data_IF_285651465870
#
_entry.id   IF_285651465870
#
_cell.length_a   1.000
_cell.length_b   1.000
_cell.length_c   1.000
_cell.angle_alpha   90.00
_cell.angle_beta   90.00
_cell.angle_gamma   90.00
#
_symmetry.space_group_name_H-M   'P 1'
#
loop_
_entity.id
_entity.type
_entity.pdbx_description
1 polymer ?
#
# COMPACT_ATOMS: atom_id res chain seq x y z
N UNK A 1 -29.15 -5.93 -12.47
CA UNK A 1 -27.50 -5.44 -12.46
C UNK A 1 -26.89 -5.82 -11.28
N UNK A 2 -25.48 -6.65 -11.62
CA UNK A 2 -25.02 -7.30 -11.08
C UNK A 2 -23.42 -6.32 -10.91
N UNK A 3 -22.74 -6.30 -9.73
CA UNK A 3 -21.50 -5.26 -9.42
C UNK A 3 -20.57 -6.08 -10.08
N UNK A 4 -19.63 -5.16 -10.68
CA UNK A 4 -18.11 -6.04 -11.60
C UNK A 4 -17.67 -6.14 -10.35
N UNK A 5 -17.27 -7.71 -10.67
CA UNK A 5 -16.07 -8.60 -9.70
C UNK A 5 -15.09 -7.67 -10.28
N UNK A 6 -13.97 -7.30 -9.17
CA UNK A 6 -13.03 -6.81 -9.24
C UNK A 6 -11.59 -8.20 -8.97
N UNK A 7 -11.53 -8.68 -10.43
CA UNK A 7 -10.27 -9.03 -10.69
C UNK A 7 -9.07 -8.52 -10.66
N UNK A 8 -7.97 -8.46 -9.92
CA UNK A 8 -6.69 -7.63 -10.07
C UNK A 8 -6.23 -8.06 -11.59
N UNK A 9 -6.70 -6.68 -12.23
CA UNK A 9 -5.43 -6.67 -13.73
C UNK A 9 -3.97 -7.21 -13.29
N UNK A 10 -3.73 -8.07 -14.06
CA UNK A 10 -2.35 -9.13 -14.00
C UNK A 10 -1.21 -7.63 -14.06
N UNK A 11 -0.93 -7.49 -12.13
CA UNK A 11 -0.04 -6.04 -12.35
C UNK A 11 1.44 -7.00 -12.51
N UNK A 12 2.36 -6.41 -12.72
CA UNK A 12 3.81 -6.73 -13.37
C UNK A 12 4.35 -6.15 -12.54
N UNK A 13 5.19 -7.30 -11.49
CA UNK A 13 6.37 -6.56 -10.96
C UNK A 13 7.61 -7.47 -11.35
N UNK A 14 8.50 -6.24 -10.71
CA UNK A 14 9.90 -6.99 -10.49
C UNK A 14 10.93 -6.19 -9.52
N UNK A 15 11.83 -7.39 -8.61
CA UNK A 15 12.33 -6.70 -7.17
C UNK A 15 12.79 -7.87 -7.07
N UNK A 16 14.06 -8.11 -5.79
CA UNK A 16 14.39 -9.16 -4.96
C UNK A 16 13.62 -9.17 -4.46
N UNK A 17 13.65 -10.81 -4.29
CA UNK A 17 12.68 -11.69 -3.59
C UNK A 17 13.98 -12.12 -2.43
N UNK A 18 13.53 -12.20 -1.12
CA UNK A 18 14.14 -12.78 0.19
C UNK A 18 13.97 -14.32 0.09
N UNK A 19 14.95 -15.26 0.40
CA UNK A 19 15.10 -16.48 0.73
C UNK A 19 13.97 -17.27 1.65
N UNK A 20 13.58 -18.16 1.13
CA UNK A 20 12.10 -18.95 1.95
C UNK A 20 10.88 -19.22 1.51
N UNK A 21 10.05 -17.55 0.88
CA UNK A 21 8.79 -17.54 0.79
C UNK A 21 8.77 -15.82 -0.13
N UNK A 22 7.89 -15.95 -1.27
CA UNK A 22 8.13 -14.83 -2.18
C UNK A 22 7.46 -13.57 -1.35
N UNK A 23 8.87 -13.13 -0.86
CA UNK A 23 9.05 -11.84 0.19
C UNK A 23 9.63 -10.88 -0.76
N UNK A 24 8.97 -9.90 -0.98
CA UNK A 24 9.47 -8.42 -1.55
C UNK A 24 10.84 -7.67 -0.77
N UNK A 25 11.53 -7.57 -0.97
CA UNK A 25 12.78 -6.74 -0.23
C UNK A 25 13.07 -5.41 -1.20
N UNK A 26 13.80 -4.44 -1.06
CA UNK A 26 14.59 -3.58 -1.70
C UNK A 26 13.52 -2.95 -2.54
N UNK A 27 14.24 -2.09 -3.36
CA UNK A 27 13.36 -1.51 -4.95
C UNK A 27 12.57 -2.40 -5.13
N UNK A 28 11.50 -1.96 -5.46
CA UNK A 28 10.43 -2.47 -6.13
C UNK A 28 9.51 -1.82 -7.53
N UNK A 29 8.95 -1.93 -8.55
CA UNK A 29 8.52 -1.50 -9.94
C UNK A 29 7.61 -2.03 -10.47
N UNK A 30 5.99 -1.67 -10.58
CA UNK A 30 4.66 -2.24 -10.72
C UNK A 30 3.90 -1.67 -11.81
N UNK A 31 3.67 -2.34 -12.23
CA UNK A 31 3.57 -1.60 -14.01
C UNK A 31 1.93 -2.32 -14.27
N UNK A 32 1.58 -1.49 -15.06
CA UNK A 32 -0.09 -1.90 -15.69
C UNK A 32 -0.07 -2.67 -16.50
N UNK A 33 -1.20 -3.52 -16.70
CA UNK A 33 -0.59 -4.45 -18.21
C UNK A 33 -0.67 -3.74 -19.37
N UNK A 34 -0.84 -2.27 -19.81
CA UNK A 34 -0.24 -1.75 -20.73
C UNK A 34 1.72 -1.37 -20.77
N UNK A 35 2.55 -1.67 -19.52
CA UNK A 35 3.11 -1.68 -19.55
C UNK A 35 4.03 -0.18 -19.05
N UNK A 36 2.75 0.68 -18.73
CA UNK A 36 3.14 1.98 -18.34
C UNK A 36 3.47 1.62 -16.52
N UNK A 37 4.70 2.42 -15.83
CA UNK A 37 4.63 2.69 -14.30
C UNK A 37 3.43 2.92 -13.45
N UNK A 38 2.95 2.01 -12.60
CA UNK A 38 2.19 2.33 -11.49
C UNK A 38 2.03 2.19 -10.43
N UNK A 39 3.22 2.05 -10.02
CA UNK A 39 4.45 2.31 -8.30
C UNK A 39 5.64 1.96 -8.49
N UNK A 40 5.94 2.51 -7.36
CA UNK A 40 7.42 2.57 -7.34
C UNK A 40 7.94 2.82 -5.36
N UNK A 41 8.63 1.95 -5.15
CA UNK A 41 8.93 2.57 -3.56
C UNK A 41 9.83 1.09 -3.02
N UNK A 42 10.15 0.98 -1.83
CA UNK A 42 11.06 0.35 -1.07
C UNK A 42 10.29 -0.87 0.11
N UNK A 43 10.84 -2.18 -0.07
CA UNK A 43 9.93 -3.06 0.71
C UNK A 43 11.06 -3.68 1.78
N UNK A 44 10.60 -3.21 3.40
CA UNK A 44 11.52 -3.62 4.18
C UNK A 44 11.00 -5.45 4.60
N UNK A 45 11.71 -5.38 5.26
CA UNK A 45 11.16 -7.35 5.94
C UNK A 45 11.13 -6.92 6.81
N UNK A 46 9.87 -7.65 8.08
CA UNK A 46 9.57 -7.42 9.14
C UNK A 46 9.46 -9.29 9.26
N UNK A 47 9.76 -9.88 11.11
CA UNK A 47 9.17 -10.78 11.59
C UNK A 47 8.55 -10.54 13.05
N UNK A 48 7.89 -12.06 12.89
CA UNK A 48 7.09 -12.13 14.02
C UNK A 48 6.80 -14.09 14.61
N UNK A 49 6.86 -14.25 15.84
CA UNK A 49 6.66 -15.06 16.24
C UNK A 49 5.63 -15.62 16.09
N UNK A 50 5.15 -17.01 14.98
CA UNK A 50 4.19 -17.86 14.47
C UNK A 50 3.94 -19.21 15.33
N UNK A 51 2.78 -19.36 15.99
CA UNK A 51 2.98 -20.56 16.82
C UNK A 51 1.94 -21.49 16.42
N UNK A 52 2.15 -22.19 15.21
CA UNK A 52 1.34 -23.05 14.69
C UNK A 52 1.69 -24.32 14.75
N UNK A 53 1.02 -25.74 14.15
CA UNK A 53 0.74 -26.77 15.06
C UNK A 53 2.25 -27.71 14.78
N UNK A 54 3.50 -27.07 14.25
CA UNK A 54 4.82 -27.38 14.22
C UNK A 54 5.38 -27.25 15.31
N UNK A 55 4.98 -26.05 16.21
CA UNK A 55 5.59 -25.15 17.27
C UNK A 55 6.55 -23.74 17.06
N UNK A 56 6.66 -23.12 17.61
CA UNK A 56 7.21 -21.83 17.90
C UNK A 56 7.83 -21.37 16.30
N UNK A 57 8.13 -20.72 15.48
CA UNK A 57 8.81 -20.42 14.05
C UNK A 57 8.70 -18.89 13.82
N UNK A 58 9.62 -18.45 13.06
CA UNK A 58 9.63 -17.21 12.85
C UNK A 58 8.85 -16.83 11.81
N UNK A 59 7.94 -16.22 10.83
CA UNK A 59 7.13 -15.72 10.39
C UNK A 59 7.75 -14.76 9.51
N UNK A 60 8.37 -14.66 8.37
CA UNK A 60 8.24 -12.92 7.36
C UNK A 60 7.41 -12.63 6.86
N UNK A 61 7.28 -11.18 6.47
CA UNK A 61 6.29 -10.85 5.73
C UNK A 61 7.16 -9.07 5.42
N UNK A 62 7.22 -8.86 4.11
CA UNK A 62 7.46 -7.44 3.74
C UNK A 62 6.29 -6.09 4.23
N UNK A 63 6.75 -5.11 4.42
CA UNK A 63 6.06 -3.89 4.51
C UNK A 63 6.70 -2.53 3.30
N UNK A 64 5.77 -1.78 3.29
CA UNK A 64 6.40 -0.44 2.86
C UNK A 64 6.84 0.13 3.27
N UNK A 65 8.28 1.00 3.10
CA UNK A 65 9.38 1.58 3.55
C UNK A 65 9.57 2.78 2.51
N UNK A 66 10.12 4.07 3.31
CA UNK A 66 10.68 5.28 2.64
C UNK A 66 9.94 5.84 1.49
N UNK A 67 10.31 6.42 0.21
CA UNK A 67 9.80 7.14 -0.58
C UNK A 67 8.86 6.26 -1.61
N UNK A 68 7.52 6.28 -1.61
CA UNK A 68 6.72 5.64 -2.54
C UNK A 68 5.97 6.69 -3.51
N UNK A 69 6.05 6.54 -4.75
CA UNK A 69 5.51 7.05 -6.13
C UNK A 69 4.45 6.08 -7.15
N UNK A 70 2.98 7.07 -6.48
CA UNK A 70 1.80 6.18 -7.89
C UNK A 70 2.01 7.27 -9.07
N UNK A 71 1.68 6.69 -9.98
CA UNK A 71 0.86 6.90 -11.49
C UNK A 71 -0.27 6.78 -11.58
N UNK A 72 -0.76 7.73 -12.69
CA UNK A 72 -1.71 7.00 -13.56
C UNK A 72 -1.24 6.35 -14.61
N UNK A 73 -2.44 5.39 -15.53
CA UNK A 73 -1.96 4.65 -16.22
C UNK A 73 -1.59 5.69 -17.52
N UNK A 74 -1.60 7.02 -17.14
CA UNK A 74 -1.66 8.08 -18.63
C UNK A 74 -0.12 8.79 -18.07
N UNK A 75 0.46 7.98 -16.95
CA UNK A 75 2.23 8.62 -16.65
C UNK A 75 1.85 9.39 -15.84
N UNK A 76 0.48 10.68 -15.69
CA UNK A 76 0.81 11.77 -14.46
C UNK A 76 0.71 10.94 -12.97
N UNK A 77 1.51 11.99 -12.25
CA UNK A 77 1.44 11.57 -11.15
C UNK A 77 0.12 11.23 -10.09
N UNK A 78 0.22 10.35 -9.27
CA UNK A 78 -1.33 10.14 -8.54
C UNK A 78 -1.17 10.61 -7.39
N UNK A 79 0.07 10.05 -6.55
CA UNK A 79 0.28 10.15 -5.79
C UNK A 79 1.95 9.90 -4.73
N UNK A 80 2.55 11.00 -3.94
CA UNK A 80 3.98 10.43 -4.10
C UNK A 80 4.11 10.85 -2.01
N UNK A 81 4.89 10.12 -1.55
CA UNK A 81 5.34 10.77 -0.12
C UNK A 81 6.09 9.21 0.93
N UNK A 82 5.88 9.63 2.18
CA UNK A 82 6.92 8.40 2.38
C UNK A 82 6.37 7.27 3.54
N UNK A 83 6.03 5.84 3.34
CA UNK A 83 5.61 5.32 4.52
C UNK A 83 7.45 5.39 5.68
N UNK A 84 6.65 5.27 6.81
CA UNK A 84 7.07 5.39 7.78
C UNK A 84 6.94 4.57 8.67
N UNK A 85 7.44 3.26 9.25
CA UNK A 85 7.63 2.16 10.55
C UNK A 85 6.76 2.79 11.14
N UNK A 86 5.25 1.95 11.19
CA UNK A 86 4.64 2.28 12.14
C UNK A 86 4.41 0.47 13.08
N UNK A 87 4.62 0.91 14.62
CA UNK A 87 4.30 -0.42 15.45
C UNK A 87 3.28 -0.99 15.81
N UNK A 88 2.82 -1.57 15.71
CA UNK A 88 1.97 -2.42 15.92
C UNK A 88 1.58 -3.86 16.94
N UNK A 89 1.17 -4.27 18.32
CA UNK A 89 1.31 -4.94 18.93
C UNK A 89 0.32 -6.47 18.09
N UNK A 90 0.76 -7.47 18.16
CA UNK A 90 0.07 -8.24 17.61
C UNK A 90 0.06 -9.76 19.10
N UNK A 91 -0.81 -9.90 19.33
CA UNK A 91 -1.23 -11.09 20.18
C UNK A 91 -1.48 -12.66 19.54
N UNK A 92 -1.04 -13.69 19.50
CA UNK A 92 -1.02 -14.78 19.34
C UNK A 92 -0.91 -16.16 20.34
N UNK A 93 -0.82 -17.34 19.90
CA UNK A 93 -0.99 -18.54 21.02
C UNK A 93 0.49 -18.31 21.32
N UNK A 94 1.41 -17.70 21.13
CA UNK A 94 3.06 -17.62 21.56
C UNK A 94 2.95 -16.54 22.84
N UNK A 95 1.94 -15.80 22.70
CA UNK A 95 2.29 -14.31 23.80
C UNK A 95 1.97 -12.70 22.72
N UNK A 96 2.88 -12.10 23.01
CA UNK A 96 2.81 -10.85 22.30
C UNK A 96 3.63 -10.32 21.90
N UNK A 97 3.92 -9.86 20.39
CA UNK A 97 4.47 -9.34 19.43
C UNK A 97 4.42 -7.97 19.44
N UNK A 98 5.77 -7.35 18.85
CA UNK A 98 5.66 -6.40 18.09
C UNK A 98 5.86 -6.31 16.51
N UNK A 99 4.88 -6.00 15.76
CA UNK A 99 5.23 -6.15 14.04
C UNK A 99 5.26 -4.35 13.68
N UNK A 100 6.32 -4.40 12.74
CA UNK A 100 6.36 -3.35 12.18
C UNK A 100 4.94 -3.41 10.88
N UNK A 101 4.67 -2.16 10.53
CA UNK A 101 3.59 -1.61 9.14
C UNK A 101 3.66 -0.59 8.88
N UNK A 102 3.42 -0.84 7.56
CA UNK A 102 3.46 0.49 6.76
C UNK A 102 2.85 1.30 7.01
N UNK A 103 2.84 2.86 7.68
CA UNK A 103 2.06 3.62 8.64
C UNK A 103 2.58 4.93 7.53
N UNK A 104 1.33 5.97 7.24
CA UNK A 104 1.45 7.37 6.29
C UNK A 104 1.06 8.04 7.11
N UNK A 105 1.58 9.50 6.81
CA UNK A 105 1.53 10.67 7.42
C UNK A 105 0.35 12.08 6.32
N UNK A 106 0.39 12.74 7.21
CA UNK A 106 -0.29 14.33 6.34
C UNK A 106 0.81 14.58 5.63
N UNK A 107 2.36 14.44 4.97
CA UNK A 107 3.42 14.39 3.86
C UNK A 107 2.81 13.88 2.94
N UNK A 108 2.15 13.10 2.31
CA UNK A 108 1.41 12.70 0.85
C UNK A 108 0.77 13.60 0.38
N UNK A 109 1.22 13.72 -1.02
CA UNK A 109 0.90 15.04 -1.98
C UNK A 109 -0.03 13.71 -3.14
N UNK A 110 -1.20 14.65 -3.06
CA UNK A 110 -2.11 13.91 -3.84
C UNK A 110 -2.68 14.43 -5.16
N UNK A 111 -2.95 14.44 -6.67
CA UNK A 111 -3.11 14.92 -7.73
C UNK A 111 -3.91 13.93 -8.49
N UNK A 112 -4.93 15.11 -9.19
CA UNK A 112 -5.79 13.99 -10.36
C UNK A 112 -5.57 13.66 -11.35
N UNK A 113 -5.94 13.12 -11.94
CA UNK A 113 -5.88 12.33 -13.52
C UNK A 113 -5.26 13.47 -14.32
N UNK A 114 -5.16 14.75 -14.42
CA UNK A 114 -5.18 15.64 -15.14
C UNK A 114 -3.54 16.33 -14.85
N UNK A 115 -3.34 16.23 -13.07
CA UNK A 115 -2.06 16.44 -12.78
C UNK A 115 -1.67 17.23 -11.56
N UNK A 116 -3.37 18.24 -10.99
CA UNK A 116 -3.77 19.38 -9.82
C UNK A 116 -3.14 18.61 -8.96
N UNK A 117 -2.82 19.69 -7.92
CA UNK A 117 -2.50 19.48 -7.05
C UNK A 117 -4.21 19.05 -6.22
N UNK A 118 -4.02 17.97 -5.05
CA UNK A 118 -5.71 17.74 -4.36
C UNK A 118 -5.51 17.47 -2.72
N UNK A 119 -4.93 19.35 -2.23
CA UNK A 119 -4.90 18.95 -1.25
C UNK A 119 -6.09 18.76 0.34
N UNK A 120 -7.17 18.42 -0.23
CA UNK A 120 -8.27 18.31 0.51
C UNK A 120 -8.43 16.60 0.81
N UNK A 121 -8.33 16.29 -0.33
CA UNK A 121 -7.86 14.70 -0.18
C UNK A 121 -7.28 14.16 0.58
N UNK A 122 -6.06 14.75 0.94
CA UNK A 122 -4.63 14.36 1.71
C UNK A 122 -5.49 13.60 3.11
N UNK A 123 -5.64 14.94 4.14
CA UNK A 123 -6.09 14.96 5.72
C UNK A 123 -7.24 13.77 5.08
N UNK A 124 -8.26 13.36 5.06
CA UNK A 124 -9.21 13.03 5.15
C UNK A 124 -8.81 11.32 4.86
N UNK A 125 -8.15 11.04 3.53
CA UNK A 125 -7.62 9.86 3.34
C UNK A 125 -6.57 9.18 4.12
N UNK A 126 -5.47 9.97 4.58
CA UNK A 126 -4.54 9.72 5.68
C UNK A 126 -4.94 8.97 6.96
N UNK A 127 -5.91 9.81 7.67
CA UNK A 127 -7.07 9.25 9.19
C UNK A 127 -7.51 8.07 8.50
N UNK A 128 -8.02 8.09 7.18
CA UNK A 128 -8.93 6.45 7.44
C UNK A 128 -8.13 5.19 7.18
N UNK A 129 -6.72 6.16 6.32
CA UNK A 129 -5.97 4.17 6.13
C UNK A 129 -5.34 3.75 7.21
N UNK A 130 -5.10 4.86 8.23
CA UNK A 130 -4.23 4.50 9.58
C UNK A 130 -5.39 3.86 10.49
N UNK A 131 -6.62 4.08 10.29
CA UNK A 131 -7.83 3.84 11.47
C UNK A 131 -8.23 2.39 10.86
N UNK A 132 -8.01 1.39 9.67
CA UNK A 132 -9.35 0.67 9.32
C UNK A 132 -8.38 -0.48 9.08
N UNK A 133 -7.04 -0.20 9.37
CA UNK A 133 -6.03 -1.28 8.77
C UNK A 133 -6.32 -2.02 7.52
N UNK A 134 -7.23 -1.42 6.96
CA UNK A 134 -7.25 -2.00 5.08
C UNK A 134 -6.53 -1.32 4.36
N UNK A 135 -6.64 -2.37 3.34
CA UNK A 135 -5.25 -2.46 2.25
C UNK A 135 -4.99 -0.88 2.04
N UNK A 136 -3.33 -0.74 1.28
CA UNK A 136 -2.78 -0.23 0.09
C UNK A 136 -3.36 0.95 -0.17
N UNK A 137 -2.92 2.44 0.13
CA UNK A 137 -3.04 3.95 -0.31
C UNK A 137 -3.64 3.39 -1.84
N UNK A 138 -3.44 2.82 -2.82
CA UNK A 138 -4.06 2.86 -4.16
C UNK A 138 -5.43 2.26 -3.89
N UNK A 139 -5.79 1.57 -2.99
CA UNK A 139 -7.53 0.91 -3.07
C UNK A 139 -8.43 2.27 -2.49
N UNK A 140 -7.69 3.05 -1.72
CA UNK A 140 -8.30 3.96 -1.34
C UNK A 140 -8.28 5.53 -2.39
N UNK A 141 -7.33 5.76 -2.96
CA UNK A 141 -7.47 6.32 -4.04
C UNK A 141 -8.05 5.77 -5.21
N UNK A 142 -8.32 5.15 -5.59
CA UNK A 142 -9.35 4.81 -6.98
C UNK A 142 -10.65 4.94 -6.85
N UNK A 143 -11.28 4.83 -5.41
CA UNK A 143 -12.40 4.97 -4.35
C UNK A 143 -12.55 6.38 -4.20
N UNK A 144 -11.71 6.95 -4.54
CA UNK A 144 -11.67 8.62 -3.79
C UNK A 144 -12.04 9.83 -5.18
N UNK A 145 -12.26 9.16 -6.54
CA UNK A 145 -12.81 9.99 -7.22
C UNK A 145 -14.85 10.02 -7.70
N UNK A 146 -15.04 9.67 -6.55
CA UNK A 146 -16.79 9.57 -6.26
C UNK A 146 -16.36 10.90 -5.35
N UNK A 147 -15.24 11.21 -4.86
CA UNK A 147 -15.72 12.05 -3.37
C UNK A 147 -14.98 13.41 -4.17
N UNK A 148 -14.79 13.42 -5.46
CA UNK A 148 -14.53 14.62 -5.55
C UNK A 148 -15.08 15.00 -7.05
N UNK A 149 -16.15 14.22 -7.01
CA UNK A 149 -16.86 14.08 -8.17
C UNK A 149 -18.15 14.83 -7.51
N UNK A 150 -18.19 16.15 -7.08
CA UNK A 150 -19.32 17.17 -6.58
C UNK A 150 -20.22 17.14 -7.22
N UNK A 151 -21.53 16.83 -6.40
CA UNK A 151 -22.76 16.61 -6.82
C UNK A 151 -23.08 18.00 -7.31
N UNK A 152 -23.30 17.91 -8.79
CA UNK A 152 -23.72 19.12 -9.56
C UNK A 152 -24.96 18.99 -10.07
N UNK A 153 -26.26 19.49 -9.56
CA UNK A 153 -27.44 19.75 -9.66
C UNK A 153 -28.20 18.80 -9.20
#
# INVERSE_FOLDING_TARGET
MRPPYYTPLQTMYRGPLAEGRELMTGVWTYYYPSGSIYAQGEYGIGAFMDCQSGGPARTYYNYKIGPWTYWYENGKLLTRGNYVPGRATWRNSCGTDTVLQSAVNHSWKFYDSTGNDMPEVDRSIIDKINTRHEGTLYLYILRAPELSAGTRE
#
